data_IF_209231669983
#
_entry.id   IF_209231669983
#
_cell.length_a   1.000
_cell.length_b   1.000
_cell.length_c   1.000
_cell.angle_alpha   90.00
_cell.angle_beta   90.00
_cell.angle_gamma   90.00
#
_symmetry.space_group_name_H-M   'P 1'
#
loop_
_entity.id
_entity.type
_entity.pdbx_description
1 polymer ?
#
# COMPACT_ATOMS: atom_id res chain seq x y z
N UNK A 1 -17.84 -1.75 -1.28
CA UNK A 1 -16.23 -1.45 -1.93
C UNK A 1 -15.63 -1.94 -2.76
N UNK A 2 -14.36 -1.36 -3.94
CA UNK A 2 -14.24 -1.82 -5.15
C UNK A 2 -12.96 -1.78 -4.98
N UNK A 3 -11.99 -2.98 -5.41
CA UNK A 3 -10.70 -2.91 -5.89
C UNK A 3 -10.46 -2.60 -7.38
N UNK A 4 -9.93 -1.16 -7.37
CA UNK A 4 -9.73 -0.68 -9.53
C UNK A 4 -8.34 -0.01 -9.83
N UNK A 5 -7.90 -0.09 -10.67
CA UNK A 5 -6.85 0.48 -10.93
C UNK A 5 -7.10 2.27 -11.04
N UNK A 6 -5.85 3.07 -10.08
CA UNK A 6 -6.01 4.29 -10.18
C UNK A 6 -6.76 5.86 -11.19
N UNK A 7 -6.07 4.95 -12.32
CA UNK A 7 -6.44 5.65 -13.80
C UNK A 7 -7.90 5.89 -13.92
N UNK A 8 -8.87 4.85 -13.22
CA UNK A 8 -10.48 4.91 -13.17
C UNK A 8 -10.74 5.68 -12.74
N UNK A 9 -10.35 6.39 -11.47
CA UNK A 9 -11.00 6.97 -10.11
C UNK A 9 -10.26 8.48 -10.14
N UNK A 10 -11.34 9.48 -9.92
CA UNK A 10 -10.86 11.01 -10.30
C UNK A 10 -9.94 11.44 -8.62
N UNK A 11 -9.39 11.64 -8.66
CA UNK A 11 -7.77 11.56 -7.32
C UNK A 11 -7.49 11.17 -6.31
N UNK A 12 -7.35 9.98 -7.63
CA UNK A 12 -6.74 8.92 -6.51
C UNK A 12 -5.05 8.77 -6.78
N UNK A 13 -4.65 10.04 -8.01
CA UNK A 13 -3.39 10.04 -8.04
C UNK A 13 -2.59 11.00 -7.16
N UNK A 14 -4.11 11.80 -6.63
CA UNK A 14 -3.32 13.15 -5.70
C UNK A 14 -3.19 12.40 -4.03
N UNK A 15 -4.34 11.33 -3.69
CA UNK A 15 -4.48 10.87 -2.52
C UNK A 15 -3.33 9.80 -2.70
N UNK A 16 -2.36 9.08 -3.31
CA UNK A 16 -1.68 8.29 -3.36
C UNK A 16 -0.48 9.07 -3.14
N UNK A 17 -0.51 10.45 -3.94
CA UNK A 17 0.87 11.39 -3.88
C UNK A 17 0.91 11.48 -1.97
N UNK A 18 -0.23 12.29 -1.77
CA UNK A 18 -0.76 12.77 0.02
C UNK A 18 0.04 11.40 1.00
N UNK A 19 -0.45 11.06 0.28
CA UNK A 19 -0.32 9.23 1.35
C UNK A 19 1.38 9.10 1.96
N UNK A 20 2.20 9.19 0.55
CA UNK A 20 3.51 8.84 1.13
C UNK A 20 4.45 9.88 1.47
N UNK A 21 3.80 10.93 1.15
CA UNK A 21 4.26 12.45 2.24
C UNK A 21 4.18 12.47 3.46
N UNK A 22 3.28 11.67 4.03
CA UNK A 22 2.69 11.61 5.46
C UNK A 22 3.74 10.23 6.43
N UNK A 23 4.09 9.30 5.09
CA UNK A 23 4.96 8.97 6.13
C UNK A 23 5.55 9.10 6.37
N UNK A 24 6.19 8.90 7.67
CA UNK A 24 7.77 9.29 8.29
C UNK A 24 8.67 8.11 9.12
N UNK A 25 8.05 6.64 8.71
CA UNK A 25 9.02 5.21 9.30
C UNK A 25 10.10 5.36 8.40
N UNK A 26 11.46 5.09 9.31
CA UNK A 26 12.86 4.85 8.38
C UNK A 26 13.49 5.92 8.80
N UNK A 27 14.62 5.85 8.33
CA UNK A 27 16.14 6.35 9.00
C UNK A 27 16.44 7.72 7.36
N UNK A 28 15.78 7.81 7.20
CA UNK A 28 15.38 8.68 6.06
C UNK A 28 16.44 10.41 6.45
N UNK A 29 17.04 10.62 5.76
CA UNK A 29 18.43 11.91 5.30
C UNK A 29 17.85 12.28 4.38
N UNK A 30 16.97 12.30 3.48
CA UNK A 30 15.98 12.87 2.33
C UNK A 30 15.28 13.74 2.74
N UNK A 31 14.26 15.00 2.14
CA UNK A 31 13.60 16.00 1.94
C UNK A 31 11.71 14.72 1.92
N UNK A 32 10.97 15.32 2.51
CA UNK A 32 9.69 14.66 2.55
C UNK A 32 9.30 14.42 0.76
N UNK A 33 9.63 15.64 0.34
CA UNK A 33 9.70 15.72 -1.37
C UNK A 33 10.66 14.88 -2.32
N UNK A 34 12.10 14.91 -1.68
CA UNK A 34 12.85 14.27 -2.41
C UNK A 34 12.15 12.29 -2.11
N UNK A 35 12.16 12.05 -0.85
CA UNK A 35 11.65 10.72 -0.91
C UNK A 35 10.44 10.05 -1.48
N UNK A 36 9.03 11.19 -1.48
CA UNK A 36 8.48 10.85 -2.20
C UNK A 36 8.41 10.99 -3.88
N UNK A 37 9.37 11.35 -4.54
CA UNK A 37 9.85 10.95 -6.04
C UNK A 37 10.74 10.15 -5.74
N UNK A 38 11.20 9.36 -5.03
CA UNK A 38 12.08 8.20 -4.94
C UNK A 38 11.40 7.14 -4.90
N UNK A 39 10.41 7.27 -3.87
CA UNK A 39 9.18 6.38 -3.95
C UNK A 39 8.53 5.95 -5.38
N UNK A 40 7.97 7.11 -5.73
CA UNK A 40 6.91 7.19 -6.80
C UNK A 40 8.07 6.29 -8.00
N UNK A 41 8.63 6.48 -8.18
CA UNK A 41 9.86 5.82 -8.86
C UNK A 41 9.95 4.35 -8.53
N UNK A 42 10.53 4.11 -7.61
CA UNK A 42 10.78 2.74 -6.97
C UNK A 42 9.59 1.76 -7.42
N UNK A 43 8.16 2.44 -7.26
CA UNK A 43 6.72 1.46 -7.06
C UNK A 43 6.71 1.82 -8.70
N UNK A 44 6.79 2.35 -9.51
CA UNK A 44 6.33 2.61 -10.73
C UNK A 44 6.42 1.36 -12.14
N UNK A 45 7.21 0.52 -11.71
CA UNK A 45 7.05 -1.14 -12.24
C UNK A 45 5.77 -2.11 -11.53
N UNK A 46 5.52 -1.88 -10.66
CA UNK A 46 3.97 -2.11 -9.69
C UNK A 46 3.31 -1.86 -9.92
N UNK A 47 2.10 -3.22 -9.94
CA UNK A 47 0.79 -2.95 -9.90
C UNK A 47 0.32 -2.05 -9.14
N UNK A 48 -0.64 -0.43 -9.41
CA UNK A 48 -1.27 -0.21 -8.41
C UNK A 48 -2.61 -0.32 -8.56
N UNK A 49 -2.99 -0.57 -7.37
CA UNK A 49 -5.31 -0.87 -6.91
C UNK A 49 -5.07 0.06 -5.82
N UNK A 50 -6.81 0.68 -5.67
CA UNK A 50 -7.03 1.48 -5.29
C UNK A 50 -8.69 1.01 -4.52
N UNK A 51 -8.32 1.26 -3.15
CA UNK A 51 -9.45 0.39 -2.33
C UNK A 51 -10.85 1.75 -2.05
N UNK A 52 -11.93 1.78 -2.99
CA UNK A 52 -12.83 2.79 -3.36
C UNK A 52 -13.86 1.98 -2.51
N UNK A 53 -15.38 3.23 -2.16
CA UNK A 53 -16.74 2.90 -2.51
C UNK A 53 -17.32 2.38 -3.71
N UNK A 54 -18.15 2.01 -3.78
CA UNK A 54 -18.89 1.28 -5.22
C UNK A 54 -18.55 2.69 -5.84
N UNK A 55 -19.27 3.79 -5.59
CA UNK A 55 -19.11 4.84 -6.72
C UNK A 55 -17.66 5.77 -7.11
N UNK A 56 -16.99 5.19 -6.33
CA UNK A 56 -15.72 5.69 -6.80
C UNK A 56 -15.29 7.32 -5.65
N UNK A 57 -16.44 7.52 -4.33
CA UNK A 57 -16.56 9.23 -4.27
C UNK A 57 -15.44 9.12 -2.89
N UNK A 58 -15.31 7.88 -2.26
CA UNK A 58 -14.34 7.59 -1.07
C UNK A 58 -13.33 6.86 -1.38
N UNK A 59 -11.79 7.08 -0.81
CA UNK A 59 -11.08 6.34 -1.16
C UNK A 59 -10.37 5.49 0.16
N UNK A 60 -10.30 4.64 0.46
CA UNK A 60 -10.05 4.59 1.11
C UNK A 60 -8.63 3.87 1.85
N UNK A 61 -7.76 3.55 0.82
CA UNK A 61 -6.61 2.58 1.01
C UNK A 61 -5.63 2.68 -0.68
N UNK A 62 -4.61 2.09 -0.67
CA UNK A 62 -3.87 1.80 -1.80
C UNK A 62 -2.80 1.19 -1.65
N UNK A 63 -2.54 0.37 -2.43
CA UNK A 63 -1.02 -0.63 -2.38
C UNK A 63 -0.65 -0.66 -3.93
N UNK A 64 0.76 -1.11 -3.80
CA UNK A 64 1.48 -1.50 -5.23
C UNK A 64 2.27 -2.38 -4.94
N UNK A 65 2.31 -3.65 -5.77
CA UNK A 65 2.36 -5.09 -5.48
C UNK A 65 3.01 -5.42 -6.83
N UNK A 66 3.83 -6.53 -6.60
CA UNK A 66 4.26 -7.48 -7.53
C UNK A 66 3.47 -9.11 -6.95
N UNK A 67 2.50 -9.37 -7.94
CA UNK A 67 1.53 -10.67 -7.59
C UNK A 67 3.03 -11.98 -8.13
N UNK A 68 3.34 -11.73 -8.63
CA UNK A 68 4.23 -13.05 -9.26
C UNK A 68 5.39 -12.85 -8.08
N UNK A 69 5.88 -12.18 -7.54
CA UNK A 69 6.97 -12.63 -6.43
C UNK A 69 6.31 -12.71 -4.80
N UNK A 70 4.97 -12.47 -4.79
CA UNK A 70 4.41 -12.17 -3.60
C UNK A 70 4.78 -10.98 -2.73
N UNK A 71 5.08 -9.86 -3.39
CA UNK A 71 5.65 -8.57 -2.98
C UNK A 71 4.89 -7.37 -2.62
N UNK A 72 5.14 -6.96 -1.93
CA UNK A 72 4.29 -5.41 -1.37
C UNK A 72 5.37 -4.75 -1.51
N UNK A 73 5.16 -3.70 -2.53
CA UNK A 73 6.10 -2.18 -2.56
C UNK A 73 5.53 -1.26 -1.30
N UNK A 74 4.24 -1.21 -1.38
CA UNK A 74 3.67 -0.16 -0.60
C UNK A 74 2.44 -0.35 -0.09
N UNK A 75 1.63 -0.34 0.91
CA UNK A 75 0.17 -0.05 1.23
C UNK A 75 0.23 0.68 2.30
N UNK A 76 -0.95 1.57 1.77
CA UNK A 76 -1.79 2.70 2.64
C UNK A 76 -3.18 2.66 3.08
N UNK A 77 -3.33 2.52 4.36
CA UNK A 77 -4.82 2.66 4.38
C UNK A 77 -5.39 4.08 5.27
N UNK A 78 -6.31 4.79 5.24
CA UNK A 78 -6.35 6.25 6.08
C UNK A 78 -6.71 6.19 7.29
N UNK A 79 -6.32 6.81 8.16
CA UNK A 79 -6.43 7.08 9.02
C UNK A 79 -7.36 6.34 9.77
N UNK A 80 -8.41 6.87 9.65
CA UNK A 80 -10.05 6.53 9.91
C UNK A 80 -10.49 5.84 9.70
N UNK A 81 -9.71 4.72 8.79
CA UNK A 81 -10.34 3.59 8.04
C UNK A 81 -8.92 2.22 8.71
N UNK A 82 -8.25 2.34 9.59
CA UNK A 82 -7.80 1.82 9.85
C UNK A 82 -8.31 0.57 10.83
N UNK A 83 -7.68 -0.65 11.66
CA UNK A 83 -8.27 -1.92 12.09
C UNK A 83 -9.80 -2.53 11.64
N UNK A 84 -9.97 -1.92 10.46
CA UNK A 84 -11.13 -3.04 9.80
C UNK A 84 -10.57 -3.93 8.97
N UNK A 85 -9.98 -4.33 8.86
CA UNK A 85 -9.37 -4.88 7.85
C UNK A 85 -8.87 -5.22 6.41
N UNK A 86 -9.15 -3.91 5.96
CA UNK A 86 -8.80 -3.30 4.47
C UNK A 86 -7.91 -3.48 4.19
N UNK A 87 -6.40 -3.44 4.84
CA UNK A 87 -5.36 -3.61 3.86
C UNK A 87 -4.44 -5.18 3.68
N UNK A 88 -5.56 -5.88 4.53
CA UNK A 88 -5.51 -7.84 4.04
C UNK A 88 -6.75 -7.91 2.80
N UNK A 89 -7.76 -7.12 2.94
CA UNK A 89 -8.87 -7.53 1.85
C UNK A 89 -8.21 -6.66 0.44
N UNK A 90 -7.52 -5.71 0.47
CA UNK A 90 -7.04 -5.23 -0.49
C UNK A 90 -5.86 -5.56 -0.98
N UNK A 91 -4.83 -6.43 -0.47
CA UNK A 91 -3.68 -6.62 -0.24
C UNK A 91 -3.98 -8.34 -1.12
N UNK A 92 -4.77 -9.07 -0.72
CA UNK A 92 -5.37 -10.39 -1.08
C UNK A 92 -5.89 -10.17 -2.76
N UNK A 93 -7.16 -9.38 -2.67
CA UNK A 93 -7.63 -8.82 -4.11
C UNK A 93 -6.56 -8.79 -5.11
N UNK A 94 -5.38 -7.82 -5.09
CA UNK A 94 -4.68 -7.53 -5.37
C UNK A 94 -3.53 -8.66 -6.00
N UNK A 95 -3.67 -10.15 -5.59
CA UNK A 95 -3.07 -11.07 -5.63
C UNK A 95 -2.09 -11.74 -4.76
N UNK A 96 -2.13 -10.99 -3.57
CA UNK A 96 -1.10 -11.56 -2.90
C UNK A 96 -1.53 -12.19 -1.88
N UNK A 97 -0.80 -13.42 -1.65
CA UNK A 97 -0.92 -14.64 -0.50
C UNK A 97 -0.28 -14.03 0.62
N UNK A 98 -1.25 -13.67 1.94
CA UNK A 98 -0.17 -13.54 2.76
C UNK A 98 -0.25 -15.00 3.61
N UNK A 99 -0.50 -15.85 3.66
CA UNK A 99 -0.50 -16.93 4.13
C UNK A 99 1.22 -17.19 3.79
N UNK A 100 1.75 -17.26 2.83
CA UNK A 100 2.58 -17.23 2.49
C UNK A 100 3.87 -16.39 2.25
N UNK A 101 5.26 -16.69 2.32
CA UNK A 101 6.35 -15.50 2.84
C UNK A 101 5.89 -14.57 1.42
N UNK A 102 5.80 -13.30 2.10
CA UNK A 102 5.37 -12.17 1.34
C UNK A 102 6.39 -10.85 1.70
N UNK A 103 6.96 -10.69 0.52
CA UNK A 103 8.31 -9.61 1.04
C UNK A 103 7.40 -7.99 0.33
N UNK A 104 8.19 -6.99 1.51
CA UNK A 104 7.79 -5.96 1.83
C UNK A 104 8.84 -5.25 1.36
N UNK A 105 8.80 -4.07 0.97
CA UNK A 105 9.74 -2.96 0.32
C UNK A 105 9.61 -2.04 1.29
N UNK A 106 8.79 -1.26 1.64
CA UNK A 106 8.45 -0.07 1.92
C UNK A 106 7.96 -0.57 3.59
N UNK A 107 8.40 -0.27 4.80
CA UNK A 107 7.22 -0.25 6.18
C UNK A 107 6.32 0.21 6.03
N UNK A 108 5.11 0.09 6.38
CA UNK A 108 3.97 1.25 6.33
C UNK A 108 2.87 0.66 7.72
N UNK A 109 2.49 1.68 8.01
CA UNK A 109 1.62 1.27 9.68
C UNK A 109 0.89 -0.10 8.99
N UNK A 110 0.43 -0.07 7.88
CA UNK A 110 -0.39 -1.55 7.59
C UNK A 110 0.24 -2.47 7.64
N UNK A 111 2.03 -2.47 6.64
CA UNK A 111 2.28 -3.36 6.79
C UNK A 111 2.87 -3.94 8.09
N UNK A 112 3.24 -3.78 9.03
CA UNK A 112 3.73 -3.43 9.98
C UNK A 112 2.38 -4.26 11.40
N UNK A 113 1.33 -3.86 10.85
CA UNK A 113 0.14 -4.43 11.52
C UNK A 113 0.13 -5.79 11.21
N UNK A 114 -0.43 -5.72 9.63
CA UNK A 114 -0.29 -7.51 9.18
C UNK A 114 0.77 -8.21 9.85
N UNK A 115 2.21 -7.88 9.53
CA UNK A 115 2.99 -8.37 10.18
C UNK A 115 3.06 -9.35 11.45
N UNK A 116 2.27 -8.89 12.60
CA UNK A 116 2.30 -8.87 14.03
C UNK A 116 0.91 -9.81 14.43
N UNK A 117 0.21 -10.09 13.42
CA UNK A 117 -1.33 -11.35 12.80
C UNK A 117 -0.78 -12.40 13.03
N UNK A 118 -0.92 -13.62 13.82
CA UNK A 118 -0.98 -14.85 13.17
C UNK A 118 -1.04 -15.55 12.63
N UNK A 119 -0.54 -16.12 11.49
CA UNK A 119 -0.52 -16.72 10.61
C UNK A 119 -0.09 -15.90 9.26
N UNK A 120 0.50 -15.08 9.10
CA UNK A 120 1.16 -13.80 7.88
C UNK A 120 2.54 -14.18 8.06
N UNK A 121 3.08 -14.20 7.55
CA UNK A 121 4.02 -14.14 7.00
C UNK A 121 5.15 -12.80 6.13
N UNK A 122 5.08 -11.99 6.60
CA UNK A 122 5.81 -11.06 6.00
C UNK A 122 7.04 -10.57 6.46
N UNK A 123 8.09 -10.26 5.56
CA UNK A 123 9.64 -10.14 5.23
C UNK A 123 10.22 -8.67 5.03
N UNK A 124 10.48 -7.69 5.75
CA UNK A 124 10.77 -6.77 5.34
C UNK A 124 11.61 -6.69 4.83
N UNK A 125 12.43 -6.14 3.37
CA UNK A 125 13.54 -6.17 2.82
C UNK A 125 14.13 -4.92 3.31
N UNK A 126 15.56 -5.12 3.86
CA UNK A 126 16.70 -4.50 4.13
C UNK A 126 17.30 -3.49 2.98
#
# INVERSE_FOLDING_TARGET
MIVCSPESLPGAGAFIRRSISRYHGGHWTQTARERREWLLYALSPLDVYVLADDDGAVLYAWCAVDASRNAVGYCYVRAEYRRLGLAVALLTSAGIDLTRKTLVLEPTRASVAIAARPGYNLAHVV
#
